data_IF_030861539652
#
_entry.id   IF_030861539652
#
_cell.length_a   1.000
_cell.length_b   1.000
_cell.length_c   1.000
_cell.angle_alpha   90.00
_cell.angle_beta   90.00
_cell.angle_gamma   90.00
#
_symmetry.space_group_name_H-M   'P 1'
#
loop_
_entity.id
_entity.type
_entity.pdbx_description
1 polymer ?
#
# COMPACT_ATOMS: atom_id res chain seq x y z
N UNK A 1 -6.63 4.60 16.50
CA UNK A 1 -6.93 3.40 17.56
C UNK A 1 -8.96 3.12 17.74
N UNK A 2 -9.07 2.16 16.81
CA UNK A 2 -10.81 1.63 17.39
C UNK A 2 -10.91 1.49 18.40
N UNK A 3 -11.94 1.94 19.21
CA UNK A 3 -11.74 1.86 20.80
C UNK A 3 -12.18 0.74 21.15
N UNK A 4 -12.10 0.29 22.43
CA UNK A 4 -12.65 -0.99 22.82
C UNK A 4 -14.17 -0.56 22.98
N UNK A 5 -15.10 -1.49 22.47
CA UNK A 5 -16.68 -1.07 22.66
C UNK A 5 -16.81 -1.90 24.30
N UNK A 6 -17.61 -1.38 25.30
CA UNK A 6 -17.83 -2.36 26.73
C UNK A 6 -18.79 -1.71 26.93
N UNK A 7 -19.75 -0.54 26.69
CA UNK A 7 -21.12 -0.12 26.88
C UNK A 7 -21.57 0.10 25.59
N UNK A 8 -23.36 0.26 25.62
CA UNK A 8 -24.34 -0.20 24.79
C UNK A 8 -24.08 1.65 24.02
N UNK A 9 -23.82 2.67 24.90
CA UNK A 9 -23.47 3.79 24.39
C UNK A 9 -22.49 4.06 23.50
N UNK A 10 -21.30 3.64 23.87
CA UNK A 10 -20.29 3.83 22.95
C UNK A 10 -20.83 2.66 21.63
N UNK A 11 -20.90 1.19 22.03
CA UNK A 11 -21.76 0.42 20.48
C UNK A 11 -22.40 1.91 19.86
N UNK A 12 -23.26 2.33 20.24
CA UNK A 12 -24.46 3.15 19.61
C UNK A 12 -23.46 4.28 19.12
N UNK A 13 -22.62 4.78 19.49
CA UNK A 13 -21.89 5.96 19.09
C UNK A 13 -21.29 5.22 17.71
N UNK A 14 -20.10 4.08 17.77
CA UNK A 14 -19.62 3.36 17.17
C UNK A 14 -20.60 3.35 15.60
N UNK A 15 -21.58 2.78 15.67
CA UNK A 15 -22.35 2.43 14.57
C UNK A 15 -23.11 3.46 14.45
N UNK A 16 -23.06 4.99 14.79
CA UNK A 16 -23.44 5.89 14.49
C UNK A 16 -22.39 7.01 13.85
N UNK A 17 -21.25 6.56 13.76
CA UNK A 17 -20.36 7.06 13.11
C UNK A 17 -20.27 7.29 11.37
N UNK A 18 -21.30 6.29 10.98
CA UNK A 18 -20.63 6.72 9.76
C UNK A 18 -21.26 8.22 9.03
N UNK A 19 -21.92 8.87 9.69
CA UNK A 19 -22.51 9.93 9.58
C UNK A 19 -21.38 10.95 8.91
N UNK A 20 -20.16 10.83 9.53
CA UNK A 20 -19.59 12.09 9.28
C UNK A 20 -18.71 11.70 7.94
N UNK A 21 -17.68 10.22 7.66
CA UNK A 21 -17.66 9.41 6.55
C UNK A 21 -18.84 10.00 5.81
N UNK A 22 -20.02 9.39 5.89
CA UNK A 22 -21.11 9.90 4.84
C UNK A 22 -20.94 11.31 4.09
N UNK A 23 -20.95 12.10 4.92
CA UNK A 23 -21.11 13.72 4.61
C UNK A 23 -19.66 14.17 3.70
N UNK A 24 -18.36 13.82 4.28
CA UNK A 24 -17.41 13.68 3.35
C UNK A 24 -17.60 13.40 2.29
N UNK A 25 -17.77 11.92 2.36
CA UNK A 25 -18.15 11.49 0.55
C UNK A 25 -19.00 11.97 -0.51
N UNK A 26 -19.98 12.97 0.16
CA UNK A 26 -21.35 13.36 -0.10
C UNK A 26 -20.34 14.83 -1.09
N UNK A 27 -19.52 15.48 -0.44
CA UNK A 27 -18.71 16.57 -0.86
C UNK A 27 -18.28 16.41 -2.20
N UNK A 28 -17.39 15.06 -2.30
CA UNK A 28 -16.24 14.73 -2.90
C UNK A 28 -17.17 14.64 -4.29
N UNK A 29 -18.28 13.75 -3.84
CA UNK A 29 -19.07 13.13 -4.95
C UNK A 29 -19.91 14.62 -5.64
N UNK A 30 -20.21 16.07 -5.30
CA UNK A 30 -20.05 17.24 -5.84
C UNK A 30 -19.03 17.91 -6.35
N UNK A 31 -17.85 17.07 -6.43
CA UNK A 31 -16.32 18.13 -6.55
C UNK A 31 -16.70 19.58 -6.04
N UNK A 32 -17.07 19.23 -4.58
CA UNK A 32 -17.05 20.55 -3.93
C UNK A 32 -15.87 21.01 -3.57
N UNK A 33 -14.69 20.88 -3.11
CA UNK A 33 -13.27 21.22 -3.39
C UNK A 33 -12.86 21.92 -4.29
N UNK A 34 -13.37 21.41 -5.31
CA UNK A 34 -12.66 21.69 -6.71
C UNK A 34 -13.37 22.71 -7.09
N UNK A 35 -14.81 22.75 -7.13
CA UNK A 35 -15.31 24.16 -7.55
C UNK A 35 -15.17 25.37 -6.46
N UNK A 36 -14.62 25.34 -5.44
CA UNK A 36 -14.18 26.34 -4.65
C UNK A 36 -13.23 26.31 -4.89
N UNK A 37 -12.06 25.75 -5.05
CA UNK A 37 -10.66 26.06 -5.17
C UNK A 37 -10.12 26.80 -4.72
N UNK A 38 -9.51 28.18 -4.74
CA UNK A 38 -8.83 28.96 -3.91
C UNK A 38 -9.47 29.80 -3.24
N UNK A 39 -10.54 30.48 -4.01
CA UNK A 39 -11.83 31.16 -4.10
C UNK A 39 -12.66 31.23 -2.87
N UNK A 40 -13.24 32.02 -2.59
CA UNK A 40 -14.61 32.68 -0.80
C UNK A 40 -15.68 32.91 -1.98
N UNK A 41 -17.03 31.94 -1.47
CA UNK A 41 -18.18 31.80 -1.96
C UNK A 41 -18.96 32.03 -1.32
N UNK A 42 -20.51 32.58 -1.51
CA UNK A 42 -21.29 32.59 -1.36
C UNK A 42 -22.24 31.85 -1.25
N UNK A 43 -22.78 31.33 -0.21
CA UNK A 43 -23.90 29.86 -0.43
C UNK A 43 -24.82 29.78 -2.21
N UNK A 44 -25.42 31.15 -1.96
CA UNK A 44 -26.11 31.31 -3.31
C UNK A 44 -25.30 31.04 -4.93
N UNK A 45 -23.77 31.52 -4.93
CA UNK A 45 -23.45 31.31 -6.04
C UNK A 45 -23.19 30.15 -6.04
N UNK A 46 -22.94 29.38 -4.91
CA UNK A 46 -21.85 28.17 -4.58
C UNK A 46 -22.67 26.95 -5.44
N UNK A 47 -24.00 27.20 -4.68
CA UNK A 47 -25.37 26.54 -4.88
C UNK A 47 -25.62 26.00 -6.46
N UNK A 48 -25.79 27.47 -6.89
CA UNK A 48 -25.79 27.96 -8.72
C UNK A 48 -24.91 27.08 -9.69
N UNK A 49 -23.59 26.73 -9.21
CA UNK A 49 -22.66 26.47 -9.74
C UNK A 49 -22.73 25.30 -9.80
N UNK A 50 -23.03 24.81 -8.52
CA UNK A 50 -22.76 22.87 -8.13
C UNK A 50 -24.21 22.45 -8.80
N UNK A 51 -25.36 23.40 -8.89
CA UNK A 51 -26.49 22.70 -9.52
C UNK A 51 -27.23 22.02 -8.04
N UNK A 52 -27.15 22.47 -6.93
CA UNK A 52 -27.83 22.03 -5.43
C UNK A 52 -28.77 22.96 -5.12
N UNK A 53 -29.68 22.15 -4.13
CA UNK A 53 -30.30 23.39 -2.70
C UNK A 53 -29.41 24.03 -2.78
N UNK A 54 -29.67 25.42 -2.46
CA UNK A 54 -29.22 26.07 -1.61
C UNK A 54 -29.37 25.81 -0.11
N UNK A 55 -30.28 25.11 0.12
CA UNK A 55 -30.75 24.68 1.91
C UNK A 55 -29.58 23.58 2.10
N UNK A 56 -29.76 22.37 1.03
CA UNK A 56 -28.91 21.19 1.27
C UNK A 56 -27.34 21.90 1.09
N UNK A 57 -27.02 22.40 0.56
CA UNK A 57 -25.25 22.85 0.53
C UNK A 57 -24.90 23.97 2.00
N UNK A 58 -25.85 24.49 2.08
CA UNK A 58 -25.88 25.37 3.84
C UNK A 58 -25.57 24.51 5.18
N UNK A 59 -26.54 23.59 4.88
CA UNK A 59 -26.24 22.50 6.19
C UNK A 59 -24.97 21.70 5.82
N UNK A 60 -25.04 20.89 4.25
CA UNK A 60 -23.29 20.68 4.20
C UNK A 60 -21.95 21.23 4.23
N UNK A 61 -22.23 22.47 3.89
CA UNK A 61 -20.81 23.32 4.21
C UNK A 61 -20.92 24.11 5.85
N UNK A 62 -21.88 24.10 6.72
CA UNK A 62 -21.78 24.51 8.26
C UNK A 62 -21.29 23.03 8.90
N UNK A 63 -21.58 22.06 8.49
CA UNK A 63 -21.00 20.32 8.62
C UNK A 63 -19.34 20.37 8.73
N UNK A 64 -19.26 20.75 7.65
CA UNK A 64 -17.31 20.73 6.88
C UNK A 64 -17.30 21.69 7.31
N UNK A 65 -17.65 23.24 7.70
CA UNK A 65 -17.00 24.00 8.73
C UNK A 65 -16.53 23.38 9.72
N UNK A 66 -17.43 22.85 10.75
CA UNK A 66 -17.56 22.08 12.09
C UNK A 66 -16.44 21.42 12.05
N UNK A 67 -16.44 20.44 10.83
CA UNK A 67 -15.33 19.48 10.83
C UNK A 67 -13.78 20.09 10.56
N UNK A 68 -13.60 21.25 10.22
CA UNK A 68 -12.56 22.53 9.94
C UNK A 68 -11.72 21.80 8.01
N UNK A 69 -12.71 21.15 7.54
CA UNK A 69 -12.54 20.81 6.34
C UNK A 69 -13.07 22.32 4.96
N UNK A 70 -13.70 23.16 5.48
CA UNK A 70 -14.03 24.38 5.29
C UNK A 70 -13.88 25.01 6.04
N UNK A 71 -13.58 26.45 5.75
CA UNK A 71 -13.34 27.92 6.63
C UNK A 71 -14.66 28.70 6.48
N UNK A 72 -15.52 29.25 7.17
CA UNK A 72 -16.58 30.21 7.10
C UNK A 72 -16.35 31.92 7.51
N UNK A 73 -16.42 32.32 7.14
CA UNK A 73 -15.88 33.98 7.35
C UNK A 73 -17.16 34.84 6.95
N UNK A 74 -18.08 35.18 8.06
CA UNK A 74 -19.57 35.64 7.25
C UNK A 74 -20.15 34.97 6.55
N UNK A 75 -21.17 35.41 5.31
CA UNK A 75 -21.50 35.21 4.63
C UNK A 75 -20.42 33.78 3.74
N UNK A 76 -19.19 33.85 3.41
CA UNK A 76 -18.49 33.56 2.34
C UNK A 76 -18.04 31.98 2.89
N UNK A 77 -17.47 31.22 2.46
CA UNK A 77 -16.91 29.51 2.80
C UNK A 77 -15.85 29.64 1.31
N UNK A 78 -14.84 28.67 2.09
CA UNK A 78 -13.73 28.85 1.17
C UNK A 78 -13.03 27.36 1.35
N UNK A 79 -11.79 26.80 0.81
CA UNK A 79 -11.49 25.31 1.28
C UNK A 79 -10.56 25.65 2.60
N UNK A 80 -10.65 25.00 3.62
CA UNK A 80 -9.35 24.69 4.39
C UNK A 80 -7.99 24.41 3.47
N UNK A 81 -6.65 24.61 4.15
CA UNK A 81 -5.81 23.68 3.66
C UNK A 81 -5.77 22.44 2.95
N UNK A 82 -6.48 21.43 3.60
CA UNK A 82 -6.73 20.38 3.30
C UNK A 82 -7.51 20.33 1.68
N UNK A 83 -8.61 21.22 2.06
CA UNK A 83 -9.58 21.11 0.90
C UNK A 83 -8.91 21.67 -0.79
N UNK A 84 -8.06 22.93 -0.24
CA UNK A 84 -7.67 23.17 -1.20
C UNK A 84 -6.05 22.29 -1.99
N UNK A 85 -5.70 21.49 -1.53
CA UNK A 85 -4.66 20.60 -1.78
C UNK A 85 -5.18 19.59 -1.92
N UNK A 86 -5.20 18.51 -1.10
CA UNK A 86 -5.36 17.03 -1.37
C UNK A 86 -6.75 16.51 -1.84
N UNK A 87 -8.05 17.07 -1.72
CA UNK A 87 -9.08 17.32 -2.21
C UNK A 87 -9.56 18.07 -3.33
N UNK A 88 -8.76 19.11 -4.10
CA UNK A 88 -8.92 19.96 -5.02
C UNK A 88 -8.60 19.13 -6.50
N UNK A 89 -9.17 18.85 -6.72
CA UNK A 89 -8.92 18.03 -8.34
C UNK A 89 -7.57 18.44 -8.61
N UNK A 90 -7.83 20.13 -9.17
CA UNK A 90 -6.79 21.02 -9.91
C UNK A 90 -5.48 20.94 -8.99
N UNK A 91 -5.47 19.90 -7.62
CA UNK A 91 -3.94 20.81 -7.29
C UNK A 91 -2.77 19.59 -7.30
N UNK A 92 -1.93 20.03 -7.66
CA UNK A 92 -0.97 18.63 -7.84
C UNK A 92 -0.62 17.49 -6.74
N UNK A 93 -1.30 18.05 -5.62
CA UNK A 93 -0.94 17.06 -4.57
C UNK A 93 -2.27 16.58 -4.15
N UNK A 94 -3.10 15.95 -5.14
CA UNK A 94 -4.65 15.71 -5.18
C UNK A 94 -4.47 14.63 -4.97
N UNK A 95 -5.81 13.81 -4.19
CA UNK A 95 -5.62 12.43 -3.56
C UNK A 95 -6.91 11.85 -4.02
N UNK A 96 -7.83 12.73 -4.47
CA UNK A 96 -9.39 11.80 -4.54
C UNK A 96 -9.66 10.64 -5.49
N UNK A 97 -8.51 10.17 -6.00
CA UNK A 97 -8.34 8.93 -6.75
C UNK A 97 -8.30 7.54 -5.63
N UNK A 98 -8.12 8.03 -4.53
CA UNK A 98 -7.64 6.82 -3.28
C UNK A 98 -8.86 7.38 -2.57
N UNK A 99 -9.48 8.53 -1.90
CA UNK A 99 -11.14 8.46 -1.63
C UNK A 99 -12.41 8.09 -2.71
N UNK A 100 -12.19 8.31 -3.54
CA UNK A 100 -12.97 7.99 -4.87
C UNK A 100 -13.00 6.45 -4.71
N UNK A 101 -11.76 5.27 -4.63
CA UNK A 101 -11.91 4.28 -4.10
C UNK A 101 -12.40 3.75 -2.81
N UNK A 102 -12.16 4.20 -1.83
CA UNK A 102 -13.07 4.14 -0.85
C UNK A 102 -14.51 4.34 -1.13
N UNK A 103 -15.07 4.99 -1.77
CA UNK A 103 -16.20 5.77 -1.85
C UNK A 103 -17.13 4.43 -2.64
N UNK A 104 -16.52 4.18 -3.82
CA UNK A 104 -16.92 2.75 -4.59
C UNK A 104 -17.22 1.67 -3.63
N UNK A 105 -16.55 1.51 -2.63
CA UNK A 105 -16.28 0.17 -2.07
C UNK A 105 -17.84 0.53 -0.65
N UNK A 106 -18.15 1.67 -0.82
CA UNK A 106 -19.81 1.87 0.33
C UNK A 106 -20.43 0.98 0.29
N UNK A 107 -21.05 0.62 -0.67
CA UNK A 107 -21.94 -0.85 -1.11
C UNK A 107 -21.38 -1.83 -0.53
N UNK A 108 -20.81 -2.49 -0.78
CA UNK A 108 -19.88 -3.69 -0.58
C UNK A 108 -19.91 -3.89 0.60
N UNK A 109 -19.31 -2.75 1.55
CA UNK A 109 -19.79 -2.71 3.15
C UNK A 109 -20.90 -3.15 3.76
N UNK A 110 -22.01 -2.00 2.91
CA UNK A 110 -23.26 -2.38 3.33
C UNK A 110 -23.55 -4.06 3.28
N UNK A 111 -23.33 -4.81 2.07
CA UNK A 111 -23.39 -6.12 1.73
C UNK A 111 -22.77 -7.25 2.83
N UNK A 112 -21.65 -6.61 3.81
CA UNK A 112 -20.72 -7.51 4.51
C UNK A 112 -21.34 -8.79 5.04
N UNK A 113 -22.68 -8.67 5.49
CA UNK A 113 -23.11 -10.13 5.72
C UNK A 113 -23.42 -11.41 5.13
N UNK A 114 -23.42 -10.55 3.62
CA UNK A 114 -23.77 -12.10 2.00
C UNK A 114 -22.14 -12.37 2.56
N UNK A 115 -20.87 -11.89 2.53
CA UNK A 115 -19.58 -12.44 2.41
C UNK A 115 -19.08 -13.01 3.88
N UNK A 116 -19.91 -12.79 4.61
CA UNK A 116 -19.45 -13.68 6.41
C UNK A 116 -20.40 -14.63 5.78
N UNK A 117 -21.43 -14.96 5.44
CA UNK A 117 -22.68 -16.19 5.70
C UNK A 117 -21.77 -17.01 4.17
N UNK A 118 -20.92 -16.32 3.51
CA UNK A 118 -20.46 -17.55 2.41
C UNK A 118 -18.88 -18.02 2.47
N UNK A 119 -18.79 -17.00 2.90
CA UNK A 119 -16.85 -17.09 3.46
C UNK A 119 -16.23 -16.33 2.02
N UNK A 120 -16.92 -16.31 0.96
CA UNK A 120 -16.57 -15.62 -0.52
C UNK A 120 -16.31 -13.93 -0.50
N UNK A 121 -15.92 -13.68 -1.10
CA UNK A 121 -15.91 -11.92 -1.82
C UNK A 121 -17.10 -11.83 -2.22
N UNK A 122 -17.90 -10.47 -2.44
CA UNK A 122 -18.87 -10.31 -3.17
C UNK A 122 -18.67 -10.24 -4.62
N UNK A 123 -19.75 -11.02 -5.47
CA UNK A 123 -19.89 -11.10 -6.37
C UNK A 123 -19.93 -9.91 -6.98
N UNK A 124 -18.99 -9.34 -8.09
CA UNK A 124 -19.22 -8.28 -8.82
C UNK A 124 -19.32 -7.95 -10.22
N UNK A 125 -20.21 -7.49 -10.47
CA UNK A 125 -20.69 -7.27 -12.27
C UNK A 125 -19.29 -7.47 -13.18
N UNK A 126 -18.56 -6.46 -12.55
CA UNK A 126 -17.48 -6.43 -13.32
C UNK A 126 -15.75 -6.05 -12.39
N UNK A 127 -15.54 -7.40 -11.60
CA UNK A 127 -14.32 -7.29 -10.84
C UNK A 127 -13.29 -7.10 -10.80
N UNK A 128 -12.93 -6.95 -12.58
CA UNK A 128 -11.04 -7.20 -13.13
C UNK A 128 -11.94 -6.52 -14.38
N UNK A 129 -12.66 -5.43 -14.75
CA UNK A 129 -12.50 -4.28 -15.84
C UNK A 129 -11.26 -3.34 -16.39
N UNK A 130 -10.64 -3.44 -17.12
CA UNK A 130 -9.37 -2.34 -17.55
C UNK A 130 -9.57 -1.34 -16.71
N UNK A 131 -11.00 -0.59 -17.25
CA UNK A 131 -10.86 1.23 -16.39
C UNK A 131 -11.13 0.37 -14.56
N UNK A 132 -11.64 -0.21 -13.65
CA UNK A 132 -11.33 -0.42 -12.72
C UNK A 132 -10.22 -0.70 -12.53
N UNK A 133 -9.15 -1.74 -12.92
CA UNK A 133 -7.83 -1.61 -12.59
C UNK A 133 -7.07 -0.24 -12.41
N UNK A 134 -7.54 0.16 -14.07
CA UNK A 134 -6.40 1.46 -14.49
C UNK A 134 -6.94 2.69 -12.81
N UNK A 135 -8.35 2.49 -12.48
CA UNK A 135 -9.06 2.96 -11.07
C UNK A 135 -8.08 3.27 -9.95
N UNK A 136 -8.23 2.14 -9.75
CA UNK A 136 -7.33 1.14 -8.53
C UNK A 136 -5.75 1.62 -8.38
N UNK A 137 -5.16 1.53 -9.71
CA UNK A 137 -3.69 1.97 -9.78
C UNK A 137 -3.60 3.38 -9.49
N UNK A 138 -4.19 3.92 -10.03
CA UNK A 138 -4.01 5.70 -9.97
C UNK A 138 -4.29 5.84 -8.23
N UNK A 139 -5.63 5.30 -7.76
CA UNK A 139 -5.78 5.27 -6.24
C UNK A 139 -4.49 4.73 -5.22
N UNK A 140 -3.71 3.96 -5.65
CA UNK A 140 -2.65 3.49 -4.77
C UNK A 140 -1.69 4.08 -5.02
N UNK A 141 -2.04 4.75 -5.93
CA UNK A 141 -0.46 5.89 -6.23
C UNK A 141 -0.88 7.13 -5.42
N UNK A 142 -2.27 7.83 -5.44
CA UNK A 142 -2.35 8.62 -4.66
C UNK A 142 -2.15 8.47 -2.89
N UNK A 143 -2.53 7.17 -2.39
CA UNK A 143 -2.57 6.59 -1.42
C UNK A 143 -0.51 6.72 -0.87
N UNK A 144 -0.12 6.59 -2.00
CA UNK A 144 1.49 6.01 -0.95
C UNK A 144 2.09 7.67 -1.73
N UNK A 145 1.64 8.66 -2.34
CA UNK A 145 2.23 9.67 -2.66
C UNK A 145 3.12 10.24 -1.58
N UNK A 146 2.68 10.23 -0.10
CA UNK A 146 3.88 10.89 0.54
C UNK A 146 4.74 9.69 1.63
N UNK A 147 3.95 8.47 1.58
CA UNK A 147 4.33 7.47 2.28
C UNK A 147 5.84 6.51 1.75
N UNK A 148 5.87 6.51 0.40
CA UNK A 148 6.96 5.84 -0.37
C UNK A 148 7.99 7.15 -0.10
N UNK A 149 8.32 8.49 -0.60
CA UNK A 149 9.54 9.16 0.03
C UNK A 149 9.98 9.18 1.25
N UNK A 150 9.22 8.59 2.26
CA UNK A 150 9.58 8.72 3.39
C UNK A 150 9.68 7.32 3.95
N UNK A 151 9.42 6.60 3.46
CA UNK A 151 10.11 5.26 3.32
C UNK A 151 11.68 5.11 2.32
N UNK A 152 11.34 5.92 1.63
CA UNK A 152 12.43 5.41 1.09
C UNK A 152 13.61 6.17 1.38
N UNK A 153 13.51 7.24 2.05
CA UNK A 153 14.43 8.20 2.72
C UNK A 153 14.90 7.78 4.06
N UNK A 154 14.42 6.64 4.79
CA UNK A 154 14.41 6.03 5.79
C UNK A 154 15.25 4.78 5.62
N UNK A 155 14.74 3.36 4.54
CA UNK A 155 14.97 2.30 4.23
C UNK A 155 16.72 2.35 3.82
N UNK A 156 17.49 2.22 4.41
CA UNK A 156 18.79 1.75 3.32
C UNK A 156 18.99 0.75 2.91
N UNK A 157 19.26 0.73 1.81
CA UNK A 157 19.49 -0.30 0.48
C UNK A 157 20.68 -0.59 0.51
N UNK A 158 21.54 0.32 1.23
CA UNK A 158 23.12 -0.39 0.94
C UNK A 158 23.73 0.17 -0.16
N UNK A 159 24.90 -0.65 -1.39
CA UNK A 159 25.14 -0.94 -2.24
C UNK A 159 24.33 -1.56 -3.49
N UNK A 160 23.08 -1.41 -2.86
CA UNK A 160 22.12 -1.96 -3.88
C UNK A 160 22.09 -1.64 -5.51
N UNK A 161 22.62 -2.47 -6.27
CA UNK A 161 22.13 -2.09 -7.55
C UNK A 161 20.81 -2.27 -8.56
N UNK A 162 20.29 -3.22 -8.16
CA UNK A 162 19.28 -4.02 -8.88
C UNK A 162 18.29 -4.09 -7.78
N UNK A 163 16.88 -3.58 -7.66
CA UNK A 163 15.91 -3.62 -7.11
C UNK A 163 14.48 -4.27 -7.99
N UNK A 164 13.92 -5.35 -7.68
CA UNK A 164 12.73 -5.91 -7.99
C UNK A 164 11.74 -4.94 -6.89
N UNK A 165 10.59 -4.27 -7.44
CA UNK A 165 9.31 -3.78 -7.30
C UNK A 165 7.52 -5.09 -7.20
N UNK A 166 7.87 -5.43 -6.66
CA UNK A 166 7.12 -7.09 -6.78
C UNK A 166 5.70 -6.81 -6.74
N UNK A 167 4.88 -6.45 -7.55
CA UNK A 167 3.40 -6.66 -6.91
C UNK A 167 3.29 -4.87 -7.18
N UNK A 168 4.07 -4.48 -7.41
CA UNK A 168 4.14 -2.74 -7.48
C UNK A 168 3.32 -1.95 -7.55
N UNK A 169 2.22 -2.03 -8.55
CA UNK A 169 1.31 -1.64 -8.90
C UNK A 169 1.83 0.11 -9.89
N UNK A 170 1.56 1.04 -9.44
CA UNK A 170 1.83 2.28 -9.32
C UNK A 170 3.15 2.46 -9.92
N UNK A 171 4.54 1.95 -9.37
CA UNK A 171 5.75 2.14 -9.57
C UNK A 171 6.34 2.90 -7.93
N UNK A 172 4.97 3.57 -7.31
CA UNK A 172 5.42 4.96 -6.71
C UNK A 172 7.00 4.64 -5.70
N UNK A 173 6.53 3.34 -5.15
CA UNK A 173 7.81 2.72 -4.22
C UNK A 173 9.16 2.43 -4.62
N UNK A 174 9.27 1.96 -6.16
CA UNK A 174 10.21 2.10 -6.95
C UNK A 174 10.54 3.25 -7.58
N UNK A 175 10.03 4.22 -8.05
CA UNK A 175 10.20 5.84 -8.26
C UNK A 175 10.92 6.62 -6.90
N UNK A 176 10.50 6.45 -5.69
CA UNK A 176 10.80 7.09 -4.59
C UNK A 176 12.56 6.51 -4.32
N UNK A 177 12.81 5.14 -4.74
CA UNK A 177 13.94 4.65 -4.43
C UNK A 177 14.87 4.53 -5.67
N UNK A 178 14.73 4.66 -6.59
CA UNK A 178 15.41 5.42 -7.51
C UNK A 178 15.94 6.80 -7.65
N UNK A 179 15.02 8.04 -6.81
CA UNK A 179 14.89 8.89 -6.31
C UNK A 179 16.12 9.23 -5.56
N UNK A 180 16.16 8.37 -4.54
CA UNK A 180 17.11 8.29 -3.48
C UNK A 180 18.27 7.53 -3.43
N UNK A 181 18.55 6.84 -4.61
CA UNK A 181 19.56 6.03 -4.83
C UNK A 181 19.99 6.15 -6.46
N UNK A 182 21.33 7.21 -6.55
CA UNK A 182 21.51 7.52 -8.12
C UNK A 182 21.83 6.22 -8.44
N UNK A 183 22.45 5.29 -8.41
CA UNK A 183 23.44 3.80 -8.65
C UNK A 183 22.10 2.63 -8.94
N UNK A 184 21.05 2.84 -8.35
CA UNK A 184 20.24 2.04 -8.53
C UNK A 184 19.26 1.98 -9.62
N UNK A 185 18.91 0.53 -10.19
CA UNK A 185 18.49 0.28 -11.17
C UNK A 185 16.98 -0.57 -10.56
N UNK A 186 15.46 -0.51 -11.41
CA UNK A 186 14.59 -0.82 -10.42
C UNK A 186 14.00 -1.54 -11.92
N UNK A 187 13.38 -2.67 -11.20
CA UNK A 187 12.49 -3.60 -12.08
C UNK A 187 11.30 -3.81 -11.99
N UNK A 188 9.87 -2.81 -12.04
CA UNK A 188 8.41 -2.77 -11.44
C UNK A 188 7.86 -4.17 -12.37
N UNK A 189 7.41 -4.93 -11.68
CA UNK A 189 6.63 -6.47 -11.99
C UNK A 189 4.93 -6.44 -11.54
N UNK A 190 4.21 -6.53 -12.40
CA UNK A 190 2.82 -6.36 -11.68
C UNK A 190 2.19 -6.73 -13.06
N UNK A 191 1.02 -6.64 -13.74
CA UNK A 191 0.12 -7.52 -14.36
C UNK A 191 0.17 -6.07 -15.67
N UNK A 192 0.34 -6.57 -16.69
CA UNK A 192 0.13 -5.17 -17.82
C UNK A 192 -0.79 -3.99 -17.75
N UNK A 193 -1.74 -4.24 -17.44
CA UNK A 193 -3.21 -3.27 -17.04
C UNK A 193 -2.55 -2.20 -15.81
N UNK A 194 -1.77 -2.72 -14.95
CA UNK A 194 -1.05 -1.57 -13.99
C UNK A 194 0.04 -1.43 -14.31
N UNK A 195 1.04 -2.24 -15.18
CA UNK A 195 1.89 -1.63 -15.71
C UNK A 195 2.10 0.16 -16.65
N UNK A 196 1.06 -0.30 -17.77
CA UNK A 196 0.46 1.14 -18.25
C UNK A 196 0.10 1.95 -17.48
N UNK A 197 -0.57 2.10 -16.42
CA UNK A 197 -0.47 3.35 -15.52
C UNK A 197 0.77 3.45 -14.93
N UNK A 198 1.80 2.51 -14.88
CA UNK A 198 2.88 3.09 -13.78
C UNK A 198 3.90 3.62 -15.08
N UNK A 199 3.81 3.16 -16.26
CA UNK A 199 4.22 4.07 -17.46
C UNK A 199 3.94 5.49 -17.60
N UNK A 200 2.86 5.81 -17.67
CA UNK A 200 1.98 7.26 -17.45
C UNK A 200 2.86 8.13 -16.37
N UNK A 201 2.75 7.34 -15.01
CA UNK A 201 3.48 7.96 -13.60
C UNK A 201 4.37 8.52 -14.04
N UNK A 202 4.81 7.13 -14.26
CA UNK A 202 6.81 7.35 -14.50
C UNK A 202 7.35 8.61 -15.64
N UNK A 203 6.21 8.75 -16.91
CA UNK A 203 6.97 9.83 -17.72
C UNK A 203 7.51 11.26 -17.19
N UNK A 204 6.71 11.74 -16.15
CA UNK A 204 7.50 12.92 -15.89
C UNK A 204 8.07 13.10 -14.55
N UNK A 205 8.69 11.48 -14.11
CA UNK A 205 9.43 11.41 -13.00
C UNK A 205 10.90 11.96 -13.78
N UNK A 206 11.80 12.03 -12.69
CA UNK A 206 13.36 12.29 -13.25
C UNK A 206 14.06 11.02 -13.28
N UNK A 207 13.90 10.07 -12.92
CA UNK A 207 14.22 8.70 -12.10
C UNK A 207 13.87 7.57 -13.38
N UNK A 208 12.56 8.05 -13.93
CA UNK A 208 12.26 7.22 -15.12
C UNK A 208 12.84 6.66 -15.98
N UNK A 209 14.03 6.79 -16.26
CA UNK A 209 15.16 5.98 -17.30
C UNK A 209 15.89 5.04 -16.52
N UNK A 210 15.56 4.75 -15.37
CA UNK A 210 16.53 4.00 -14.42
C UNK A 210 15.05 2.54 -14.22
N UNK A 211 14.43 3.05 -14.55
CA UNK A 211 12.97 1.76 -14.12
C UNK A 211 12.26 0.77 -15.62
N UNK A 212 12.92 -0.11 -14.89
CA UNK A 212 12.25 -1.37 -16.61
C UNK A 212 10.67 -1.83 -16.15
N UNK A 213 10.14 -2.19 -16.73
CA UNK A 213 8.66 -3.07 -16.07
C UNK A 213 8.79 -4.53 -16.75
N UNK A 214 8.15 -4.77 -16.35
CA UNK A 214 8.38 -7.13 -16.15
C UNK A 214 6.79 -6.90 -15.80
N UNK A 215 5.79 -7.39 -16.97
CA UNK A 215 4.58 -8.41 -17.04
C UNK A 215 4.69 -9.79 -16.66
N UNK A 216 4.56 -9.88 -15.36
CA UNK A 216 4.06 -11.31 -15.01
C UNK A 216 3.38 -11.56 -14.15
N UNK A 217 2.97 -12.72 -13.96
CA UNK A 217 1.98 -13.61 -12.93
C UNK A 217 3.07 -14.04 -11.93
N UNK A 218 3.61 -13.29 -11.22
CA UNK A 218 4.28 -14.31 -10.25
C UNK A 218 3.73 -15.22 -9.26
N UNK A 219 2.49 -15.40 -8.67
CA UNK A 219 2.00 -16.50 -8.36
C UNK A 219 2.19 -17.54 -9.12
N UNK A 220 2.51 -17.31 -10.50
CA UNK A 220 2.38 -19.00 -11.16
C UNK A 220 4.00 -19.11 -11.56
N UNK A 221 4.11 -18.49 -12.39
CA UNK A 221 5.84 -18.22 -13.15
C UNK A 221 6.61 -17.30 -12.17
N UNK A 222 8.20 -18.53 -12.48
CA UNK A 222 9.36 -17.78 -12.05
C UNK A 222 9.78 -16.48 -12.12
N UNK A 223 10.17 -15.75 -11.43
CA UNK A 223 10.62 -14.10 -11.37
C UNK A 223 12.19 -14.51 -12.00
N UNK A 224 12.37 -13.98 -13.23
CA UNK A 224 13.38 -14.02 -13.83
C UNK A 224 14.55 -12.71 -13.72
N UNK A 225 15.54 -12.84 -13.19
CA UNK A 225 17.04 -12.15 -13.58
C UNK A 225 17.25 -12.66 -11.71
N UNK A 226 17.95 -11.58 -11.00
CA UNK A 226 18.91 -11.32 -10.05
C UNK A 226 18.59 -10.17 -9.35
N UNK A 227 18.42 -9.94 -8.06
CA UNK A 227 18.05 -8.80 -7.59
C UNK A 227 19.01 -8.64 -6.07
N UNK A 228 19.30 -7.52 -6.55
CA UNK A 228 20.32 -6.88 -4.73
C UNK A 228 18.54 -6.94 -3.37
N UNK A 229 17.74 -6.53 -3.98
CA UNK A 229 16.69 -6.31 -2.95
C UNK A 229 15.27 -6.17 -4.18
N UNK A 230 14.39 -7.37 -3.16
CA UNK A 230 13.20 -7.31 -3.36
C UNK A 230 12.38 -6.63 -2.84
N UNK A 231 11.73 -5.89 -2.64
CA UNK A 231 10.55 -5.14 -2.48
C UNK A 231 9.04 -5.82 -2.76
N UNK A 232 8.54 -5.76 -1.68
CA UNK A 232 6.90 -6.69 -1.79
C UNK A 232 6.19 -5.60 -0.65
N UNK A 233 5.25 -4.89 -1.36
CA UNK A 233 4.19 -3.96 -0.20
C UNK A 233 2.98 -3.88 -0.53
N UNK A 234 2.31 -3.95 0.46
CA UNK A 234 0.68 -4.19 0.24
C UNK A 234 -0.04 -5.07 -0.95
N UNK A 235 0.73 -5.99 -0.81
CA UNK A 235 0.22 -7.52 -1.70
C UNK A 235 0.44 -9.10 -0.97
N UNK A 236 1.27 -9.34 0.37
CA UNK A 236 0.82 -10.23 0.95
C UNK A 236 -0.58 -10.29 1.54
N UNK A 237 -1.29 -9.75 1.68
CA UNK A 237 -2.60 -9.78 2.22
C UNK A 237 -3.48 -10.06 1.12
N UNK A 238 -3.22 -10.23 0.22
CA UNK A 238 -4.13 -10.39 -1.32
C UNK A 238 -4.16 -12.31 -1.66
N UNK A 239 -2.81 -12.49 -0.79
CA UNK A 239 -3.27 -14.16 -1.45
C UNK A 239 -3.16 -15.22 0.13
N UNK A 240 -3.62 -16.13 -0.38
CA UNK A 240 -3.79 -17.91 1.01
C UNK A 240 -2.03 -17.86 1.42
N UNK A 241 -1.89 -18.25 2.69
CA UNK A 241 -0.87 -18.87 3.48
C UNK A 241 0.14 -19.85 2.48
N UNK A 242 -0.53 -20.24 1.39
CA UNK A 242 0.07 -21.52 0.32
C UNK A 242 0.51 -20.43 -0.62
N UNK A 243 -0.20 -20.03 -1.12
CA UNK A 243 0.46 -19.10 -2.05
C UNK A 243 1.56 -18.57 -2.02
N UNK A 244 1.46 -17.58 -0.63
CA UNK A 244 2.51 -16.84 0.14
C UNK A 244 3.90 -17.67 0.14
N UNK A 245 3.65 -18.55 0.46
CA UNK A 245 4.95 -19.57 0.93
C UNK A 245 5.82 -19.94 -1.02
N UNK A 246 4.48 -20.36 -1.93
CA UNK A 246 4.90 -20.41 -2.96
C UNK A 246 5.91 -19.20 -3.69
N UNK A 247 5.29 -17.50 -3.75
CA UNK A 247 5.85 -16.84 -3.88
C UNK A 247 7.08 -16.58 -3.02
N UNK A 248 7.46 -16.82 -2.18
CA UNK A 248 8.18 -16.63 -1.27
C UNK A 248 9.31 -17.34 -1.23
N UNK A 249 9.35 -18.89 -1.95
CA UNK A 249 10.43 -19.78 -2.58
C UNK A 249 10.57 -19.00 -3.85
N UNK A 250 9.80 -18.62 -5.27
CA UNK A 250 10.36 -17.95 -6.36
C UNK A 250 11.38 -16.65 -5.94
N UNK A 251 10.63 -15.66 -5.59
CA UNK A 251 11.44 -14.73 -4.23
C UNK A 251 13.05 -14.58 -4.00
N UNK A 252 13.12 -16.04 -3.19
CA UNK A 252 14.23 -16.57 -3.19
C UNK A 252 15.13 -16.97 -3.78
N UNK A 253 15.17 -17.48 -4.77
CA UNK A 253 15.36 -17.91 -6.49
C UNK A 253 15.85 -16.69 -6.67
N UNK A 254 15.23 -15.95 -6.89
CA UNK A 254 15.62 -14.42 -7.96
C UNK A 254 16.69 -13.66 -6.91
N UNK A 255 16.52 -13.58 -5.81
CA UNK A 255 17.46 -13.02 -4.61
C UNK A 255 19.12 -13.56 -5.30
N UNK A 256 19.73 -12.85 -5.25
CA UNK A 256 21.48 -12.84 -4.67
C UNK A 256 21.82 -13.15 -3.44
N UNK A 257 23.12 -14.17 -3.46
CA UNK A 257 23.59 -14.61 -2.03
C UNK A 257 23.93 -13.02 -1.45
N UNK A 258 23.22 -12.83 0.01
CA UNK A 258 23.18 -11.77 0.84
C UNK A 258 21.97 -11.02 0.31
N UNK A 259 21.40 -10.81 -0.64
CA UNK A 259 20.27 -10.29 -1.40
C UNK A 259 18.97 -10.08 0.24
N UNK A 260 18.67 -8.73 0.02
CA UNK A 260 17.59 -8.34 1.32
C UNK A 260 15.78 -8.77 -0.03
N UNK A 261 14.89 -9.65 0.91
CA UNK A 261 13.50 -9.54 0.74
C UNK A 261 12.55 -8.58 1.78
N UNK A 262 12.02 -7.87 1.10
CA UNK A 262 11.77 -6.60 2.03
C UNK A 262 10.19 -6.48 1.80
N UNK A 263 9.38 -7.18 3.22
CA UNK A 263 7.83 -7.15 3.03
C UNK A 263 7.16 -5.78 3.63
N UNK A 264 6.81 -4.83 3.26
CA UNK A 264 5.45 -4.17 4.01
C UNK A 264 4.30 -4.58 4.13
N UNK A 265 3.26 -4.52 5.01
CA UNK A 265 1.79 -5.04 4.98
C UNK A 265 1.34 -4.35 6.41
N UNK A 266 0.58 -5.07 6.14
CA UNK A 266 -1.00 -4.77 7.80
C UNK A 266 -0.72 -5.85 8.36
N UNK A 267 0.75 -5.68 8.96
CA UNK A 267 0.90 -7.42 10.04
C UNK A 267 -0.28 -6.91 11.59
N UNK A 268 -0.79 -8.36 11.47
CA UNK A 268 -1.21 -8.91 12.67
C UNK A 268 0.22 -9.25 14.00
N UNK A 269 0.34 -8.85 15.40
CA UNK A 269 1.27 -8.99 16.10
C UNK A 269 0.93 -9.65 17.43
N UNK A 270 -0.01 -9.98 17.33
CA UNK A 270 -0.62 -10.74 18.43
C UNK A 270 -0.67 -12.38 17.82
N UNK A 271 -0.54 -13.39 18.80
CA UNK A 271 -1.05 -14.75 18.46
C UNK A 271 -2.35 -15.09 18.25
N UNK A 272 -3.18 -14.32 18.44
CA UNK A 272 -4.75 -14.05 18.82
C UNK A 272 -5.32 -13.21 17.06
N UNK A 273 -4.33 -12.73 16.62
CA UNK A 273 -5.10 -11.51 15.46
C UNK A 273 -5.75 -10.49 16.15
N UNK A 274 -5.80 -10.17 17.34
CA UNK A 274 -7.15 -9.42 17.56
C UNK A 274 -6.04 -7.55 17.30
N UNK A 275 -4.29 -7.26 17.55
CA UNK A 275 -3.88 -6.14 17.22
C UNK A 275 -2.92 -5.98 16.50
N UNK A 276 -2.50 -4.98 15.48
CA UNK A 276 -3.94 -4.11 16.10
C UNK A 276 -4.81 -4.26 15.28
N UNK A 277 -6.14 -3.36 15.73
CA UNK A 277 -7.22 -3.37 15.13
C UNK A 277 -7.72 -3.23 13.61
N UNK A 278 -6.38 -1.80 13.74
CA UNK A 278 -6.94 -1.43 12.14
C UNK A 278 -6.73 -2.78 10.95
N UNK A 279 -5.67 -3.61 11.66
CA UNK A 279 -4.72 -4.51 10.68
C UNK A 279 -5.67 -5.65 11.13
N UNK A 280 -6.69 -6.14 12.49
CA UNK A 280 -7.48 -6.76 12.13
C UNK A 280 -8.95 -6.52 11.11
N UNK A 281 -9.22 -5.50 11.59
CA UNK A 281 -10.38 -4.75 10.23
C UNK A 281 -9.70 -4.98 9.19
N UNK A 282 -8.88 -4.70 8.61
CA UNK A 282 -8.39 -4.49 6.95
C UNK A 282 -8.52 -6.59 6.63
N UNK A 283 -8.72 -7.44 7.69
CA UNK A 283 -9.18 -8.32 7.36
C UNK A 283 -10.26 -8.75 6.67
N UNK A 284 -11.38 -7.90 7.07
CA UNK A 284 -12.73 -8.23 6.68
C UNK A 284 -12.51 -7.19 5.18
N UNK A 285 -12.03 -6.16 5.09
CA UNK A 285 -11.44 -5.85 3.64
C UNK A 285 -10.67 -7.00 3.04
N UNK A 286 -10.40 -8.07 3.08
CA UNK A 286 -10.12 -9.24 2.08
C UNK A 286 -10.77 -10.11 2.21
N UNK A 287 -11.39 -9.87 3.22
CA UNK A 287 -13.01 -11.34 2.54
C UNK A 287 -14.09 -10.33 1.92
N UNK A 288 -14.04 -9.18 1.63
CA UNK A 288 -15.23 -8.73 0.41
C UNK A 288 -14.82 -8.47 -0.45
N UNK A 289 -13.16 -8.18 -0.63
CA UNK A 289 -12.62 -8.39 -2.14
C UNK A 289 -11.34 -8.77 -2.68
N UNK A 290 -11.64 -10.28 -2.03
CA UNK A 290 -10.04 -11.30 -2.67
C UNK A 290 -11.10 -12.82 -1.96
N UNK A 291 -10.60 -13.65 -2.74
CA UNK A 291 -11.01 -15.14 -2.74
C UNK A 291 -10.31 -15.62 -1.45
N UNK A 292 -9.17 -15.35 -1.31
CA UNK A 292 -8.33 -16.30 0.05
C UNK A 292 -7.52 -14.97 0.83
N UNK A 293 -7.33 -14.03 0.27
CA UNK A 293 -6.58 -12.73 1.37
C UNK A 293 -7.38 -12.49 3.26
N UNK A 294 -6.29 -12.53 3.59
CA UNK A 294 -6.32 -11.56 4.89
C UNK A 294 -5.00 -11.46 5.61
N UNK A 295 -4.93 -10.87 6.73
CA UNK A 295 -3.70 -10.33 7.53
C UNK A 295 -3.67 -11.13 8.02
N UNK A 296 -2.06 -11.20 8.36
CA UNK A 296 -1.47 -12.13 9.06
C UNK A 296 -0.18 -11.88 9.82
N UNK A 297 0.01 -12.85 10.66
CA UNK A 297 0.66 -12.48 12.14
C UNK A 297 1.87 -12.14 11.33
N UNK A 298 3.11 -11.68 12.55
CA UNK A 298 4.42 -11.44 11.85
C UNK A 298 5.17 -12.81 12.08
N UNK A 299 4.32 -13.38 13.48
CA UNK A 299 5.29 -14.72 13.10
C UNK A 299 4.65 -16.25 12.62
N UNK A 300 4.06 -16.22 11.86
CA UNK A 300 3.48 -16.36 10.92
C UNK A 300 4.09 -16.63 9.44
N UNK A 301 3.99 -15.09 9.02
CA UNK A 301 5.40 -14.55 7.52
C UNK A 301 6.57 -15.16 8.27
N UNK A 302 7.43 -15.18 9.91
CA UNK A 302 8.30 -15.20 9.50
C UNK A 302 8.75 -16.70 9.52
N UNK A 303 7.36 -17.80 9.95
CA UNK A 303 7.71 -19.00 9.61
C UNK A 303 7.92 -19.49 8.43
N UNK A 304 6.85 -18.71 7.57
CA UNK A 304 7.27 -18.84 5.86
C UNK A 304 8.59 -18.45 5.00
N UNK A 305 9.10 -17.39 5.56
CA UNK A 305 10.38 -16.88 5.88
C UNK A 305 11.54 -17.92 5.75
N UNK A 306 11.43 -18.29 7.15
CA UNK A 306 12.40 -19.44 7.10
C UNK A 306 12.08 -20.92 6.13
N UNK A 307 11.14 -21.29 5.95
CA UNK A 307 10.78 -22.20 5.19
C UNK A 307 11.09 -22.13 3.63
N UNK A 308 11.34 -21.00 2.95
CA UNK A 308 11.80 -20.58 1.94
C UNK A 308 12.89 -20.36 2.13
N UNK A 309 14.00 -20.56 3.08
CA UNK A 309 15.67 -20.33 3.52
C UNK A 309 15.96 -19.51 3.16
N UNK A 310 15.46 -18.14 3.96
CA UNK A 310 15.58 -16.87 4.32
C UNK A 310 16.17 -17.02 6.00
N UNK A 311 17.47 -16.05 5.76
CA UNK A 311 17.89 -16.10 7.29
C UNK A 311 18.02 -14.47 7.79
N UNK A 312 18.01 -14.56 9.15
CA UNK A 312 18.37 -12.33 9.63
C UNK A 312 16.89 -12.31 9.22
N UNK A 313 16.01 -12.48 9.62
CA UNK A 313 14.63 -12.65 9.63
C UNK A 313 14.19 -11.63 10.76
N UNK A 314 13.94 -10.24 10.87
CA UNK A 314 13.91 -9.11 11.68
C UNK A 314 13.01 -7.84 11.00
N UNK A 315 12.80 -7.31 12.19
CA UNK A 315 11.43 -5.81 11.79
C UNK A 315 12.64 -4.78 10.84
N UNK A 316 12.17 -4.03 10.03
CA UNK A 316 12.45 -2.97 10.06
C UNK A 316 12.14 -1.81 10.54
N UNK A 317 12.91 -1.38 11.31
CA UNK A 317 12.83 -0.08 12.41
C UNK A 317 12.38 1.43 11.28
N UNK A 318 11.29 1.61 11.23
CA UNK A 318 11.04 3.23 10.70
C UNK A 318 10.24 4.40 11.71
N UNK A 319 10.35 5.20 11.73
CA UNK A 319 10.09 6.59 11.92
C UNK A 319 8.80 6.69 11.85
N UNK A 320 7.95 7.15 13.08
CA UNK A 320 6.41 7.43 12.80
C UNK A 320 6.51 8.01 12.36
N UNK A 321 5.23 7.95 11.43
CA UNK A 321 4.52 9.02 10.48
C UNK A 321 5.09 8.72 9.05
N UNK A 322 5.31 7.63 8.49
CA UNK A 322 5.31 6.74 7.47
C UNK A 322 4.58 5.41 7.47
N UNK A 323 4.24 5.69 8.27
CA UNK A 323 3.13 3.79 8.36
C UNK A 323 2.09 4.47 7.93
N UNK A 324 1.34 3.82 7.02
CA UNK A 324 -0.04 3.51 6.53
C UNK A 324 -0.83 2.34 7.10
N UNK A 325 -1.71 2.94 7.76
CA UNK A 325 -2.23 2.20 8.93
C UNK A 325 -1.74 1.31 9.72
N UNK A 326 -0.56 1.19 10.33
CA UNK A 326 0.57 0.71 11.66
C UNK A 326 0.58 -0.27 10.60
N UNK A 327 1.08 -0.16 9.17
CA UNK A 327 1.87 -0.82 8.46
C UNK A 327 3.13 -1.27 9.41
N UNK A 328 4.02 -2.91 9.09
CA UNK A 328 5.18 -3.08 9.52
C UNK A 328 6.08 -4.08 8.35
N UNK A 329 7.08 -2.90 8.83
CA UNK A 329 8.29 -3.78 7.73
C UNK A 329 9.03 -4.41 8.12
N UNK A 330 9.33 -5.83 7.46
CA UNK A 330 10.11 -6.97 7.96
C UNK A 330 11.31 -7.62 6.86
N UNK A 331 12.05 -7.84 6.82
CA UNK A 331 13.04 -8.12 5.87
C UNK A 331 13.94 -9.34 6.66
N UNK A 332 13.94 -10.51 5.45
CA UNK A 332 14.62 -11.83 5.63
C UNK A 332 15.58 -11.52 4.30
N UNK A 333 17.13 -12.07 4.59
CA UNK A 333 18.14 -12.23 3.72
C UNK A 333 18.46 -13.86 3.09
N UNK A 334 18.80 -13.56 1.89
CA UNK A 334 19.36 -14.88 1.02
C UNK A 334 20.45 -15.24 2.09
N UNK A 335 20.93 -16.79 2.00
CA UNK A 335 22.02 -16.67 2.78
C UNK A 335 23.29 -16.22 2.05
N UNK A 336 24.26 -15.65 2.41
CA UNK A 336 25.48 -15.27 1.84
C UNK A 336 26.29 -16.64 0.93
N UNK A 337 27.57 -16.42 0.39
CA UNK A 337 28.14 -17.17 -0.22
C UNK A 337 28.81 -18.15 0.75
N UNK A 338 28.64 -19.41 0.67
CA UNK A 338 29.55 -20.24 1.54
C UNK A 338 30.66 -20.06 1.58
N UNK A 339 31.96 -19.78 2.61
CA UNK A 339 32.48 -20.20 2.62
C UNK A 339 33.28 -20.78 1.80
N UNK A 340 34.40 -20.66 1.02
CA UNK A 340 34.97 -21.67 0.54
C UNK A 340 36.01 -22.24 1.31
N UNK A 341 35.59 -23.99 1.85
CA UNK A 341 36.74 -24.85 2.44
C UNK A 341 37.64 -24.68 1.67
N UNK A 342 38.75 -24.02 2.46
CA UNK A 342 40.35 -24.11 1.98
C UNK A 342 40.87 -25.68 2.39
N UNK A 343 40.62 -26.43 1.39
CA UNK A 343 41.17 -28.08 1.31
C UNK A 343 42.79 -27.39 1.83
N UNK A 344 42.86 -27.92 3.01
CA UNK A 344 43.89 -28.11 3.47
C UNK A 344 44.89 -28.99 3.27
N UNK A 345 45.78 -28.64 1.90
CA UNK A 345 46.90 -29.97 1.62
C UNK A 345 47.71 -29.82 3.33
N UNK A 346 47.51 -30.92 3.35
CA UNK A 346 48.54 -31.37 4.31
C UNK A 346 49.78 -32.04 3.42
N UNK A 347 50.58 -31.23 3.15
CA UNK A 347 51.93 -31.73 2.88
C UNK A 347 52.96 -33.32 3.31
N UNK A 348 52.44 -34.04 2.44
CA UNK A 348 53.57 -35.45 3.29
C UNK A 348 54.89 -35.19 3.00
N UNK A 349 55.32 -34.41 4.04
CA UNK A 349 56.51 -34.58 4.41
C UNK A 349 57.37 -35.54 4.37
N UNK A 350 57.77 -36.38 3.28
CA UNK A 350 58.34 -37.41 3.42
C UNK A 350 59.77 -37.15 4.02
N UNK A 351 59.96 -38.22 5.15
CA UNK A 351 61.02 -38.43 6.12
C UNK A 351 61.61 -39.44 5.23
N UNK A 352 62.88 -39.11 4.89
CA UNK A 352 64.10 -39.70 4.32
C UNK A 352 65.52 -39.23 5.75
N UNK A 353 65.33 -40.68 6.28
CA UNK A 353 66.65 -41.30 7.17
C UNK A 353 67.24 -41.66 6.08
N UNK A 354 68.77 -41.80 6.08
CA UNK A 354 69.63 -42.26 5.38
C UNK A 354 70.80 -42.26 5.70
N UNK A 355 71.68 -42.93 6.85
CA UNK A 355 72.79 -42.64 6.86
C UNK A 355 73.78 -41.39 7.19
#
# INVERSE_FOLDING_TARGET
>A
MTPRISTFDEFRDAISAYRLPRVLLAALELDLFTVIGDRSWTLTTLAKKLKVSERGLSILCRNLAAAGVLHKKGSLYRNSRLGATALNGNHRTYRGGYLNLIRSHWTDWIRLEESIRSGLPLDHDVPDGPDYRRQFTWAMHHRTLEIAPAIAAQLRLGDAQALLDLGGGPGTYALAFLAKNPRLRATLCDREAALEVAKEIASTHKASGRLSYLPLDFCKDPIPGTYDVIWYSNVLHIYSPEENQAIFRRVRAALKPGGRFIIQDAFLRDREGLYPTEASLFAISMLLFTEQGNTYTVSETAKWLKHAGFVRIKPVAIRKGTEDWEDGIWEGSAPGPRPRMIANQKGSGRNRKGR
#
